data_IF_066956566546
#
_entry.id   IF_066956566546
#
_cell.length_a   1.000
_cell.length_b   1.000
_cell.length_c   1.000
_cell.angle_alpha   90.00
_cell.angle_beta   90.00
_cell.angle_gamma   90.00
#
_symmetry.space_group_name_H-M   'P 1'
#
loop_
_entity.id
_entity.type
_entity.pdbx_description
1 polymer ?
#
# COMPACT_ATOMS: atom_id res chain seq x y z
N UNK A 1 -9.32 -6.90 -13.48
CA UNK A 1 -8.70 -6.11 -11.82
C UNK A 1 -8.70 -4.00 -13.30
N UNK A 2 -8.38 -4.75 -14.53
CA UNK A 2 -8.44 -3.03 -14.67
C UNK A 2 -9.14 -2.96 -16.57
N UNK A 3 -10.35 -2.39 -16.50
CA UNK A 3 -10.72 -2.44 -17.78
C UNK A 3 -10.27 -0.97 -18.39
N UNK A 4 -9.98 -0.72 -19.42
CA UNK A 4 -9.88 0.56 -20.27
C UNK A 4 -11.42 1.14 -20.05
N UNK A 5 -11.92 2.09 -19.36
CA UNK A 5 -12.82 2.65 -19.60
C UNK A 5 -12.57 4.64 -20.31
N UNK A 6 -13.47 4.79 -20.70
CA UNK A 6 -13.04 6.13 -21.91
C UNK A 6 -13.05 7.17 -20.36
N UNK A 7 -11.71 7.40 -20.59
CA UNK A 7 -11.62 9.17 -19.20
C UNK A 7 -10.13 9.08 -19.06
N UNK A 8 -9.86 10.83 -19.47
CA UNK A 8 -8.29 11.12 -18.59
C UNK A 8 -8.12 10.97 -17.66
N UNK A 9 -8.94 11.07 -16.79
CA UNK A 9 -8.48 10.54 -15.47
C UNK A 9 -8.57 9.29 -15.40
N UNK A 10 -9.19 8.40 -15.91
CA UNK A 10 -9.12 6.55 -15.55
C UNK A 10 -7.96 5.91 -16.05
N UNK A 11 -7.78 6.80 -17.30
CA UNK A 11 -6.11 6.76 -17.88
C UNK A 11 -5.22 6.75 -16.83
N UNK A 12 -5.21 8.04 -15.62
CA UNK A 12 -4.27 8.38 -15.70
C UNK A 12 -3.69 7.44 -13.80
N UNK A 13 -5.36 7.29 -13.46
CA UNK A 13 -5.30 6.26 -12.40
C UNK A 13 -5.32 4.77 -13.16
N UNK A 14 -5.06 4.19 -13.90
CA UNK A 14 -4.30 3.30 -14.41
C UNK A 14 -3.35 3.18 -14.90
N UNK A 15 -2.23 4.06 -14.89
CA UNK A 15 -1.18 4.20 -14.83
C UNK A 15 -0.67 4.14 -13.78
N UNK A 16 -0.83 4.83 -12.79
CA UNK A 16 -0.87 4.87 -11.41
C UNK A 16 -0.62 3.74 -10.93
N UNK A 17 -1.51 2.79 -10.96
CA UNK A 17 -2.32 1.70 -10.26
C UNK A 17 -1.08 0.54 -11.10
N UNK A 18 -0.79 0.83 -12.33
CA UNK A 18 -0.26 -0.04 -12.76
C UNK A 18 1.69 0.35 -12.53
N UNK A 19 2.10 1.71 -12.13
CA UNK A 19 3.05 1.94 -11.70
C UNK A 19 3.44 1.69 -10.14
N UNK A 20 2.40 1.33 -9.22
CA UNK A 20 2.75 1.04 -7.98
C UNK A 20 2.62 -0.73 -7.98
N UNK A 21 2.39 -1.22 -9.14
CA UNK A 21 2.43 -2.93 -8.59
C UNK A 21 3.69 -2.90 -9.72
N UNK A 22 3.84 -2.58 -10.63
CA UNK A 22 5.15 -2.70 -10.93
C UNK A 22 6.97 -2.15 -9.76
N UNK A 23 6.35 -1.37 -9.92
CA UNK A 23 7.24 -1.34 -8.28
C UNK A 23 7.43 -1.84 -7.46
N UNK A 24 6.17 -2.47 -6.69
CA UNK A 24 6.20 -3.23 -5.88
C UNK A 24 6.78 -4.49 -6.12
N UNK A 25 6.83 -4.91 -7.57
CA UNK A 25 7.22 -6.18 -8.04
C UNK A 25 8.81 -6.26 -7.77
N UNK A 26 8.96 -4.73 -8.91
CA UNK A 26 10.55 -4.73 -8.26
C UNK A 26 11.47 -4.48 -7.08
N UNK A 27 10.48 -3.77 -6.06
CA UNK A 27 11.08 -4.02 -4.89
C UNK A 27 10.63 -5.40 -4.34
N UNK A 28 10.20 -6.38 -4.52
CA UNK A 28 9.75 -7.50 -4.03
C UNK A 28 8.43 -7.18 -2.86
N UNK A 29 8.05 -6.35 -2.64
CA UNK A 29 6.74 -5.90 -1.48
C UNK A 29 6.18 -6.48 -1.87
N UNK A 30 5.06 -7.32 -3.25
CA UNK A 30 3.92 -7.65 -3.73
C UNK A 30 4.12 -9.26 -4.52
N UNK A 31 4.64 -10.09 -3.80
CA UNK A 31 5.07 -11.42 -4.03
C UNK A 31 3.66 -12.07 -4.68
N UNK A 32 2.49 -11.76 -5.29
CA UNK A 32 1.79 -12.25 -6.00
C UNK A 32 1.40 -11.87 -7.85
N UNK A 33 1.63 -12.82 -8.49
CA UNK A 33 0.97 -13.34 -9.75
C UNK A 33 -0.07 -13.19 -10.03
N UNK A 34 -0.83 -12.68 -10.51
CA UNK A 34 -2.20 -12.92 -10.99
C UNK A 34 -2.51 -13.78 -12.06
N UNK A 35 -2.90 -15.15 -11.53
CA UNK A 35 -3.39 -16.04 -12.38
C UNK A 35 -4.46 -15.82 -13.36
N UNK A 36 -4.88 -15.60 -14.91
CA UNK A 36 -6.06 -15.32 -15.87
C UNK A 36 -7.06 -15.61 -15.53
N UNK A 37 -6.52 -17.40 -16.02
CA UNK A 37 -7.48 -18.24 -15.95
C UNK A 37 -8.52 -18.53 -15.08
N UNK A 38 -8.12 -18.35 -13.73
CA UNK A 38 -8.68 -19.03 -12.34
C UNK A 38 -9.33 -17.22 -11.65
N UNK A 39 -8.56 -16.22 -12.49
CA UNK A 39 -9.07 -14.94 -11.86
C UNK A 39 -8.83 -14.56 -10.13
N UNK A 40 -7.40 -15.50 -9.73
CA UNK A 40 -7.67 -15.26 -8.97
C UNK A 40 -5.51 -15.19 -9.10
N UNK A 41 -5.02 -14.33 -7.28
CA UNK A 41 -3.73 -14.34 -7.35
C UNK A 41 -3.15 -15.39 -6.98
N UNK A 42 -2.04 -15.68 -6.97
CA UNK A 42 -1.39 -16.87 -6.82
C UNK A 42 0.01 -16.35 -5.87
N UNK A 43 0.91 -16.59 -4.83
CA UNK A 43 2.22 -16.27 -4.02
C UNK A 43 3.06 -17.01 -5.12
N UNK A 44 4.38 -16.36 -5.42
CA UNK A 44 5.32 -16.77 -6.02
C UNK A 44 6.32 -16.69 -5.21
N UNK A 45 7.24 -17.96 -4.76
CA UNK A 45 8.31 -18.42 -4.05
C UNK A 45 9.20 -17.59 -4.73
N UNK A 46 9.75 -16.94 -6.07
CA UNK A 46 10.81 -16.53 -6.12
C UNK A 46 10.55 -15.12 -5.95
N UNK A 47 9.50 -14.69 -6.13
CA UNK A 47 9.45 -13.19 -5.72
C UNK A 47 9.60 -13.22 -4.64
N UNK A 48 9.48 -13.99 -3.47
CA UNK A 48 9.62 -13.74 -2.21
C UNK A 48 11.10 -13.87 -1.85
N UNK A 49 10.99 -14.46 -2.29
CA UNK A 49 13.20 -14.65 -2.00
C UNK A 49 13.71 -13.81 -2.76
N UNK A 50 13.61 -13.21 -4.08
CA UNK A 50 13.55 -11.99 -4.66
C UNK A 50 13.68 -10.65 -3.44
N UNK A 51 12.79 -10.36 -3.13
CA UNK A 51 12.39 -9.47 -2.25
C UNK A 51 12.79 -9.34 -0.46
N UNK A 52 13.42 -10.52 -0.08
CA UNK A 52 13.84 -10.80 0.81
C UNK A 52 15.28 -9.96 0.44
N UNK A 53 16.12 -10.87 -0.42
CA UNK A 53 17.08 -10.24 -1.48
C UNK A 53 17.59 -9.07 -1.18
N UNK A 54 16.32 -8.31 -1.68
CA UNK A 54 16.28 -6.40 -2.56
C UNK A 54 16.38 -5.81 -1.37
N UNK A 55 15.05 -6.10 0.21
CA UNK A 55 14.88 -5.66 0.99
C UNK A 55 16.20 -5.49 2.06
N UNK A 56 16.76 -6.64 1.85
CA UNK A 56 18.30 -6.83 2.73
C UNK A 56 19.38 -6.35 2.52
N UNK A 57 19.42 -5.70 1.29
CA UNK A 57 20.60 -5.45 0.56
C UNK A 57 19.99 -3.74 0.64
N UNK A 58 19.13 -3.48 0.18
CA UNK A 58 18.51 -2.19 0.84
C UNK A 58 18.96 -1.70 2.15
N UNK A 59 18.69 -2.47 2.84
CA UNK A 59 18.63 -2.18 4.78
C UNK A 59 20.49 -1.91 4.82
N UNK A 60 21.13 -3.06 4.38
CA UNK A 60 22.63 -2.96 4.56
C UNK A 60 23.28 -1.98 3.82
N UNK A 61 22.67 -1.58 3.04
CA UNK A 61 23.54 -0.34 2.25
C UNK A 61 23.27 1.14 3.58
N UNK A 62 21.86 0.96 3.45
CA UNK A 62 21.23 2.12 3.93
C UNK A 62 22.32 2.60 5.56
N UNK A 63 22.62 0.97 6.28
CA UNK A 63 23.43 1.18 7.09
C UNK A 63 24.56 1.56 7.07
N UNK A 64 25.12 0.68 6.02
CA UNK A 64 26.77 1.02 5.77
C UNK A 64 26.28 2.95 5.51
N UNK A 65 25.65 3.47 4.56
CA UNK A 65 25.89 4.86 4.80
C UNK A 65 25.70 5.88 5.57
N UNK A 66 24.78 5.01 6.90
CA UNK A 66 24.12 5.67 8.15
C UNK A 66 26.22 5.87 8.93
N UNK A 67 26.81 4.82 8.68
CA UNK A 67 28.39 4.82 9.44
C UNK A 67 29.42 5.94 8.64
N UNK A 68 29.06 5.98 7.22
CA UNK A 68 30.07 6.48 6.64
C UNK A 68 30.08 7.67 6.57
N UNK A 69 28.51 8.48 6.77
CA UNK A 69 28.51 9.76 7.02
C UNK A 69 28.86 10.31 8.13
N UNK A 70 28.28 9.49 9.22
CA UNK A 70 29.17 9.58 10.79
C UNK A 70 30.54 9.45 10.73
N UNK A 71 31.49 9.25 10.02
CA UNK A 71 32.68 9.16 9.90
C UNK A 71 33.00 10.37 9.69
N UNK A 72 32.53 10.72 8.20
CA UNK A 72 32.71 11.95 7.04
C UNK A 72 32.35 12.97 7.24
N UNK A 73 32.08 13.51 8.89
CA UNK A 73 31.55 14.45 9.46
C UNK A 73 30.83 15.53 8.71
N UNK A 74 29.54 14.92 8.08
CA UNK A 74 28.28 15.76 7.52
C UNK A 74 27.47 16.45 8.93
N UNK A 75 28.45 16.88 9.64
CA UNK A 75 27.34 17.73 11.02
C UNK A 75 27.42 18.62 10.48
N UNK A 76 26.12 18.57 10.10
CA UNK A 76 24.99 19.96 10.26
C UNK A 76 25.16 20.59 11.21
N UNK A 77 26.22 21.86 11.03
CA UNK A 77 26.12 22.74 12.32
C UNK A 77 25.12 23.31 13.34
N UNK A 78 23.76 22.79 12.95
CA UNK A 78 22.46 22.50 13.69
C UNK A 78 23.09 21.32 14.88
N UNK A 79 23.47 20.34 14.19
CA UNK A 79 23.50 19.51 15.45
C UNK A 79 24.71 19.56 16.33
N UNK A 80 25.82 20.18 16.16
CA UNK A 80 26.73 20.43 16.45
C UNK A 80 26.59 21.65 17.70
N UNK A 81 25.17 22.25 17.68
CA UNK A 81 25.24 23.41 18.33
C UNK A 81 23.88 22.69 19.66
N UNK A 82 23.46 21.63 19.39
CA UNK A 82 22.39 21.05 19.82
C UNK A 82 22.46 19.59 19.97
N UNK A 83 22.81 18.97 20.62
CA UNK A 83 23.40 17.58 21.18
C UNK A 83 22.04 16.57 21.62
N UNK A 84 20.69 17.17 21.80
CA UNK A 84 19.67 16.91 21.99
C UNK A 84 19.11 16.81 20.74
N UNK A 85 19.12 17.37 19.81
CA UNK A 85 18.62 17.02 18.50
C UNK A 85 19.36 16.19 17.50
N UNK A 86 20.76 16.23 18.17
CA UNK A 86 21.07 14.15 17.48
C UNK A 86 20.95 13.19 18.15
N UNK A 87 20.81 13.19 19.44
CA UNK A 87 19.76 11.96 20.11
C UNK A 87 19.07 11.20 19.54
N UNK A 88 17.65 12.48 19.43
CA UNK A 88 16.44 12.64 18.87
C UNK A 88 16.17 12.28 17.16
N UNK A 89 17.45 12.96 16.47
CA UNK A 89 17.65 12.59 15.53
C UNK A 89 18.36 10.77 14.80
N UNK A 90 18.88 10.67 16.63
CA UNK A 90 19.70 9.09 15.64
C UNK A 90 18.53 8.27 16.24
N UNK A 91 17.87 7.99 17.38
CA UNK A 91 16.93 7.65 18.13
C UNK A 91 15.59 7.61 16.65
N UNK A 92 15.11 8.45 15.85
CA UNK A 92 14.32 8.29 15.59
C UNK A 92 14.99 7.38 13.77
N UNK A 93 15.97 7.26 13.86
CA UNK A 93 16.88 6.55 12.71
C UNK A 93 17.08 5.30 12.97
N UNK A 94 16.80 4.73 14.25
CA UNK A 94 17.00 2.99 14.40
C UNK A 94 15.36 2.97 14.42
N UNK A 95 14.79 3.78 15.53
CA UNK A 95 13.21 3.39 15.41
C UNK A 95 12.37 3.54 14.18
N UNK A 96 13.08 3.85 13.06
CA UNK A 96 12.66 4.14 11.75
C UNK A 96 12.66 2.45 10.91
N UNK A 97 14.38 2.37 11.00
CA UNK A 97 14.62 1.06 10.51
C UNK A 97 13.79 -0.42 11.66
N UNK A 98 13.49 -0.28 12.41
CA UNK A 98 13.23 -1.55 13.33
C UNK A 98 11.85 -1.65 12.85
N UNK A 99 11.25 -0.38 12.88
CA UNK A 99 10.50 -0.24 12.27
C UNK A 99 9.58 -0.58 10.64
N UNK A 100 10.53 -0.24 9.53
CA UNK A 100 10.70 -0.61 8.30
C UNK A 100 11.19 -2.46 8.47
N UNK A 101 11.50 -2.77 9.06
CA UNK A 101 12.10 -4.57 9.10
C UNK A 101 11.12 -5.13 9.79
N UNK A 102 10.44 -4.82 11.03
CA UNK A 102 9.44 -5.49 11.41
C UNK A 102 8.30 -5.53 10.22
N UNK A 103 8.12 -4.14 9.34
CA UNK A 103 6.68 -4.29 8.79
C UNK A 103 6.98 -5.05 7.48
N UNK A 104 8.07 -5.07 6.82
CA UNK A 104 8.71 -5.77 5.65
C UNK A 104 8.79 -7.22 6.02
N UNK A 105 9.18 -7.89 7.26
CA UNK A 105 9.34 -9.48 7.84
C UNK A 105 7.98 -9.65 7.75
N UNK A 106 6.74 -9.33 8.36
CA UNK A 106 5.61 -9.80 8.76
C UNK A 106 4.75 -9.30 7.51
N UNK A 107 4.83 -8.41 6.52
CA UNK A 107 4.10 -8.62 4.96
C UNK A 107 4.59 -9.88 4.45
N UNK A 108 5.88 -10.12 4.45
CA UNK A 108 6.05 -11.63 3.86
C UNK A 108 5.50 -12.95 4.69
N UNK A 109 5.77 -12.76 6.11
CA UNK A 109 4.93 -14.04 6.68
C UNK A 109 3.59 -14.28 6.59
N UNK A 110 2.85 -13.54 6.79
CA UNK A 110 1.59 -13.20 6.64
C UNK A 110 1.15 -13.27 5.16
N UNK A 111 2.12 -13.49 3.89
CA UNK A 111 1.70 -13.40 2.52
C UNK A 111 0.94 -14.16 2.55
N UNK A 112 0.59 -15.10 3.07
CA UNK A 112 -0.52 -16.30 2.59
C UNK A 112 -1.71 -16.07 2.75
N UNK A 113 -1.90 -15.60 4.12
CA UNK A 113 -3.25 -14.71 4.65
C UNK A 113 -3.64 -13.66 3.65
N UNK A 114 -2.61 -12.88 3.22
CA UNK A 114 -2.66 -11.52 2.85
C UNK A 114 -3.44 -12.41 0.71
N UNK A 115 -3.06 -13.11 0.36
CA UNK A 115 -3.41 -14.08 -0.60
C UNK A 115 -5.10 -14.63 -0.46
N UNK A 116 -5.25 -15.00 0.46
CA UNK A 116 -6.54 -15.65 0.65
C UNK A 116 -7.62 -14.16 0.81
N UNK A 117 -7.10 -13.00 1.88
CA UNK A 117 -7.58 -11.99 1.97
C UNK A 117 -8.71 -11.35 0.15
N UNK A 118 -7.27 -10.94 -1.06
CA UNK A 118 -7.43 -10.73 -1.88
C UNK A 118 -8.06 -11.44 -2.74
N UNK A 119 -8.16 -12.58 -2.41
CA UNK A 119 -8.92 -13.93 -3.68
C UNK A 119 -10.10 -13.97 -3.04
N UNK A 120 -10.04 -13.49 -2.06
CA UNK A 120 -11.66 -13.39 -1.13
C UNK A 120 -12.86 -12.14 -2.06
N UNK A 121 -11.79 -11.05 -1.76
CA UNK A 121 -12.15 -9.89 -2.34
C UNK A 121 -12.32 -9.63 -3.80
N UNK A 122 -11.12 -10.10 -4.46
CA UNK A 122 -11.71 -10.33 -6.40
C UNK A 122 -12.80 -11.65 -6.35
N UNK A 123 -13.19 -12.85 -5.57
CA UNK A 123 -14.40 -13.41 -6.04
C UNK A 123 -15.86 -12.45 -5.34
N UNK A 124 -15.72 -11.93 -4.90
CA UNK A 124 -16.58 -11.11 -4.10
C UNK A 124 -17.09 -9.88 -5.22
N UNK A 125 -16.16 -9.34 -5.49
CA UNK A 125 -16.34 -8.46 -7.00
C UNK A 125 -16.35 -9.13 -8.33
N UNK A 126 -16.10 -10.05 -8.68
CA UNK A 126 -16.49 -11.04 -9.92
C UNK A 126 -17.78 -11.29 -9.93
N UNK A 127 -18.26 -11.99 -8.77
CA UNK A 127 -19.72 -12.47 -8.30
C UNK A 127 -20.96 -11.63 -8.27
N UNK A 128 -20.72 -10.38 -7.23
CA UNK A 128 -21.60 -9.51 -6.90
C UNK A 128 -21.78 -8.09 -6.94
N UNK A 129 -20.70 -7.12 -7.30
CA UNK A 129 -20.09 -6.64 -7.88
C UNK A 129 -19.64 -5.67 -9.08
N UNK A 130 -19.66 -6.87 -9.78
CA UNK A 130 -19.14 -6.46 -11.38
C UNK A 130 -19.27 -5.48 -12.71
N UNK A 131 -19.92 -4.67 -11.88
CA UNK A 131 -20.31 -3.00 -12.63
C UNK A 131 -20.19 -1.67 -12.50
N UNK A 132 -20.70 -2.05 -11.29
CA UNK A 132 -21.12 -0.73 -10.93
C UNK A 132 -19.98 0.63 -10.31
N UNK A 133 -20.05 1.75 -10.95
CA UNK A 133 -18.69 3.01 -11.01
C UNK A 133 -18.42 3.50 -9.91
N UNK A 134 -18.71 3.34 -8.55
CA UNK A 134 -17.81 4.00 -7.34
C UNK A 134 -16.47 3.38 -7.81
N UNK A 135 -15.84 3.91 -8.91
CA UNK A 135 -14.10 3.64 -8.54
C UNK A 135 -13.69 5.22 -7.55
N UNK A 136 -12.75 4.72 -6.71
CA UNK A 136 -12.16 5.43 -5.55
C UNK A 136 -11.29 6.23 -6.63
N UNK A 137 -11.61 7.19 -7.38
CA UNK A 137 -10.61 7.46 -8.99
C UNK A 137 -9.77 8.73 -7.77
N UNK A 138 -10.39 9.48 -7.28
CA UNK A 138 -9.98 10.91 -6.29
C UNK A 138 -8.94 10.58 -5.23
N UNK A 139 -9.10 9.36 -4.76
CA UNK A 139 -8.18 8.76 -3.49
C UNK A 139 -7.12 7.94 -4.38
N UNK A 140 -7.23 7.19 -4.84
CA UNK A 140 -5.65 6.89 -5.85
C UNK A 140 -5.17 8.10 -6.22
N UNK A 141 -5.41 8.77 -7.03
CA UNK A 141 -5.07 9.74 -7.71
C UNK A 141 -4.07 10.57 -6.59
N UNK A 142 -4.75 10.95 -5.16
CA UNK A 142 -4.17 11.79 -3.99
C UNK A 142 -2.85 10.91 -3.26
N UNK A 143 -3.30 9.80 -3.29
CA UNK A 143 -2.30 8.80 -2.99
C UNK A 143 -0.56 8.41 -3.90
N UNK A 144 -1.21 8.57 -5.00
CA UNK A 144 -0.38 8.68 -6.50
C UNK A 144 0.57 9.73 -6.06
N UNK A 145 0.02 11.38 -6.06
CA UNK A 145 0.33 12.25 -6.00
C UNK A 145 1.71 12.67 -4.74
N UNK A 146 1.12 11.85 -3.43
CA UNK A 146 1.53 11.81 -1.87
C UNK A 146 2.33 11.24 -1.77
N UNK A 147 3.00 9.82 -3.02
CA UNK A 147 4.11 9.37 -3.47
C UNK A 147 5.42 9.70 -3.93
N UNK A 148 4.50 10.65 -5.25
CA UNK A 148 6.24 11.59 -6.01
C UNK A 148 6.02 12.13 -5.52
N UNK A 149 5.37 13.40 -4.41
CA UNK A 149 5.86 14.46 -3.60
C UNK A 149 7.00 13.41 -2.68
N UNK A 150 6.65 12.83 -1.70
CA UNK A 150 6.80 12.31 -0.58
C UNK A 150 8.63 11.75 -1.25
N UNK A 151 8.33 11.08 -2.82
CA UNK A 151 9.72 10.95 -3.56
C UNK A 151 10.61 12.29 -3.74
N UNK A 152 10.00 13.22 -3.96
CA UNK A 152 10.88 14.34 -4.52
C UNK A 152 11.71 15.43 -3.02
N UNK A 153 10.92 15.14 -1.86
CA UNK A 153 11.32 15.65 -0.84
C UNK A 153 12.95 15.74 -0.62
N UNK A 154 12.98 14.30 -0.57
CA UNK A 154 14.86 13.81 -0.23
C UNK A 154 15.88 14.49 -1.65
N UNK A 155 15.29 14.71 -2.77
CA UNK A 155 16.10 14.96 -3.77
C UNK A 155 16.40 16.41 -3.82
N UNK A 156 14.73 17.32 -3.04
CA UNK A 156 15.57 18.83 -2.95
C UNK A 156 16.31 18.78 -2.17
N UNK A 157 16.17 18.54 -1.17
CA UNK A 157 16.97 18.88 0.21
C UNK A 157 18.79 18.31 -0.77
N UNK A 158 18.53 16.99 -1.32
CA UNK A 158 20.16 17.62 -1.75
C UNK A 158 21.11 17.98 -2.29
N UNK A 159 19.48 19.12 -3.57
CA UNK A 159 20.17 19.95 -4.07
C UNK A 159 20.20 21.25 -3.64
N UNK A 160 19.94 21.71 -2.72
CA UNK A 160 19.66 22.87 -1.66
C UNK A 160 20.99 23.23 -0.97
N UNK A 161 21.31 22.11 -0.78
CA UNK A 161 22.69 21.84 -0.25
C UNK A 161 23.87 22.08 -0.77
N UNK A 162 24.48 23.21 -0.82
CA UNK A 162 25.72 23.29 -1.81
C UNK A 162 26.90 22.37 -1.59
N UNK A 163 26.91 22.48 -0.62
CA UNK A 163 28.61 21.54 0.26
C UNK A 163 28.67 20.02 0.27
N UNK A 164 26.91 19.35 0.06
CA UNK A 164 26.65 18.06 0.44
C UNK A 164 27.86 17.56 -0.62
N UNK A 165 28.53 16.92 -0.11
CA UNK A 165 29.54 15.59 -0.72
C UNK A 165 28.50 14.29 -0.41
N UNK A 166 27.23 14.01 -0.41
CA UNK A 166 26.78 13.32 -0.42
C UNK A 166 26.68 12.23 -1.82
N UNK A 167 26.91 11.25 -1.87
CA UNK A 167 26.97 10.20 -3.16
C UNK A 167 25.73 10.06 -3.70
N UNK A 168 25.05 10.71 -4.74
CA UNK A 168 24.08 10.61 -5.39
C UNK A 168 23.35 9.19 -5.06
N UNK A 169 24.42 8.24 -4.84
CA UNK A 169 23.59 6.67 -4.45
C UNK A 169 22.99 6.73 -3.25
N UNK A 170 23.59 7.67 -2.06
CA UNK A 170 22.93 7.91 -0.66
C UNK A 170 21.36 8.34 -0.86
N UNK A 171 21.25 8.89 -1.15
CA UNK A 171 19.78 9.63 -2.08
C UNK A 171 18.91 8.49 -2.50
N UNK A 172 19.52 8.16 -3.44
CA UNK A 172 18.80 6.97 -4.02
C UNK A 172 18.46 5.36 -3.34
N UNK A 173 19.36 5.09 -2.24
CA UNK A 173 19.13 3.86 -2.17
C UNK A 173 18.10 4.43 -0.23
N UNK A 174 17.94 5.92 0.11
CA UNK A 174 16.64 6.36 1.09
C UNK A 174 15.79 6.26 0.28
N UNK A 175 15.91 6.94 -1.04
CA UNK A 175 14.38 6.96 -2.12
C UNK A 175 13.59 5.61 -2.58
N UNK A 176 14.60 4.68 -2.39
CA UNK A 176 13.83 3.45 -2.93
C UNK A 176 13.34 2.43 -1.19
N UNK A 177 14.06 2.39 -0.10
CA UNK A 177 13.24 2.51 1.12
C UNK A 177 12.04 3.18 1.21
N UNK A 178 12.30 4.41 0.92
CA UNK A 178 11.14 5.15 1.34
C UNK A 178 10.00 5.14 0.39
N UNK A 179 10.47 4.67 -1.04
CA UNK A 179 9.28 4.01 -1.79
C UNK A 179 8.40 2.92 -1.90
N UNK A 180 9.24 2.23 -1.27
CA UNK A 180 8.85 0.45 -0.21
C UNK A 180 8.14 0.58 0.83
N UNK A 181 8.25 1.87 1.90
CA UNK A 181 7.49 2.04 3.00
C UNK A 181 5.76 2.58 2.22
N UNK A 182 6.16 3.62 1.34
CA UNK A 182 4.86 4.24 0.90
C UNK A 182 4.09 2.98 0.26
N UNK A 183 4.76 2.21 -0.76
CA UNK A 183 4.03 1.61 -1.72
C UNK A 183 3.25 0.36 -0.57
N UNK A 184 3.67 -0.03 0.55
CA UNK A 184 3.60 -0.96 1.29
C UNK A 184 1.85 -0.83 2.33
N UNK A 185 2.28 0.99 2.73
CA UNK A 185 0.74 1.40 3.20
C UNK A 185 -0.18 1.70 2.30
N UNK A 186 0.01 1.54 0.73
CA UNK A 186 -0.78 1.84 -0.45
C UNK A 186 -1.57 0.68 -0.56
N UNK A 187 -0.53 -0.57 -0.37
CA UNK A 187 -1.47 -1.96 -0.74
C UNK A 187 -2.35 -2.34 0.35
N UNK A 188 -2.20 -1.58 1.75
CA UNK A 188 -3.18 -1.49 2.62
C UNK A 188 -4.27 -0.82 2.53
N UNK A 189 -4.15 0.61 2.20
CA UNK A 189 -5.46 1.80 2.42
C UNK A 189 -5.95 1.26 0.42
N UNK A 190 -5.62 0.64 -0.54
CA UNK A 190 -6.17 -0.26 -1.48
C UNK A 190 -6.85 -1.40 -0.86
N UNK A 191 -6.24 -2.23 -0.24
CA UNK A 191 -7.48 -2.63 0.39
C UNK A 191 -8.79 -2.75 1.24
N UNK A 192 -8.26 -1.43 2.00
CA UNK A 192 -9.18 -0.69 3.40
C UNK A 192 -10.42 0.10 1.97
N UNK A 193 -10.25 0.77 0.87
CA UNK A 193 -10.78 1.24 0.15
C UNK A 193 -12.10 -0.17 -0.82
N UNK A 194 -11.47 -0.55 -1.09
CA UNK A 194 -12.06 -1.50 -2.08
C UNK A 194 -13.45 -2.53 -0.82
N UNK A 195 -12.68 -2.53 0.26
CA UNK A 195 -13.62 -2.90 1.19
C UNK A 195 -15.27 -1.82 1.42
N UNK A 196 -14.44 -1.12 1.93
CA UNK A 196 -15.40 0.14 1.86
C UNK A 196 -16.37 0.63 0.65
N UNK A 197 -15.77 0.49 -0.14
CA UNK A 197 -16.78 -0.02 -1.49
C UNK A 197 -17.86 -0.76 -1.95
N UNK A 198 -17.36 -1.82 -1.27
CA UNK A 198 -18.31 -2.80 -1.08
C UNK A 198 -19.13 -2.88 -0.06
N UNK A 199 -18.93 -2.20 0.82
CA UNK A 199 -19.63 -1.66 2.45
C UNK A 199 -20.97 -0.67 1.48
N UNK A 200 -20.35 0.51 0.65
CA UNK A 200 -21.24 1.04 0.06
C UNK A 200 -22.21 1.35 -0.56
N UNK A 201 -21.85 -0.58 -1.72
CA UNK A 201 -22.72 -0.82 -2.65
C UNK A 201 -23.91 -1.82 -1.97
N UNK A 202 -23.60 -1.74 -0.61
CA UNK A 202 -24.33 -3.06 0.18
C UNK A 202 -25.30 -1.94 0.65
N UNK A 203 -24.83 -0.77 1.25
CA UNK A 203 -25.99 0.40 2.03
C UNK A 203 -26.58 0.77 0.92
N UNK A 204 -26.39 0.90 -0.25
CA UNK A 204 -27.20 1.35 -1.53
C UNK A 204 -28.69 0.67 -1.99
N UNK A 205 -28.17 -0.74 -2.04
CA UNK A 205 -28.91 -1.90 -2.41
C UNK A 205 -29.54 -1.69 -0.69
N UNK A 206 -29.58 -1.75 0.20
CA UNK A 206 -30.20 -1.96 1.69
C UNK A 206 -30.92 -0.86 1.68
N UNK A 207 -30.85 0.44 0.49
CA UNK A 207 -31.30 1.60 1.19
C UNK A 207 -32.85 1.85 0.16
N UNK A 208 -32.35 1.19 -1.08
CA UNK A 208 -32.95 1.16 -2.46
C UNK A 208 -34.42 0.06 -2.28
N UNK A 209 -34.21 -1.06 -0.74
CA UNK A 209 -35.05 -2.58 -0.95
C UNK A 209 -35.95 -1.46 0.01
N UNK A 210 -35.62 -0.81 1.26
CA UNK A 210 -36.25 0.17 2.60
C UNK A 210 -37.38 1.01 1.48
N UNK A 211 -36.73 1.80 0.49
CA UNK A 211 -37.76 2.45 -0.42
C UNK A 211 -38.87 1.63 -1.39
N UNK A 212 -38.19 0.83 -1.20
CA UNK A 212 -39.16 -0.15 -2.38
C UNK A 212 -40.55 -0.79 -1.27
N UNK A 213 -39.90 -1.56 0.21
CA UNK A 213 -40.54 -1.35 0.74
C UNK A 213 -42.12 -0.86 1.29
N UNK A 214 -41.53 0.49 1.68
CA UNK A 214 -42.64 1.69 1.69
C UNK A 214 -43.46 1.47 0.57
N UNK A 215 -42.80 1.50 -0.70
CA UNK A 215 -43.77 1.56 -1.41
C UNK A 215 -44.85 0.56 -1.80
N UNK A 216 -44.28 -1.00 -1.78
CA UNK A 216 -45.02 -2.26 -1.81
C UNK A 216 -44.43 -3.21 -0.92
N UNK A 217 -45.62 -3.85 -0.46
CA UNK A 217 -45.37 -4.48 0.80
C UNK A 217 -45.20 -5.84 0.63
N UNK A 218 -44.54 -6.60 -0.46
CA UNK A 218 -43.85 -8.02 -0.93
C UNK A 218 -43.04 -8.18 -0.87
N UNK A 219 -42.19 -8.65 -0.02
CA UNK A 219 -41.04 -9.18 -0.86
C UNK A 219 -39.31 -9.30 -0.63
N UNK A 220 -38.93 -8.78 0.32
CA UNK A 220 -37.44 -8.47 0.34
C UNK A 220 -36.50 -9.51 1.26
N UNK A 221 -36.93 -9.95 2.32
CA UNK A 221 -36.78 -10.50 3.51
C UNK A 221 -35.60 -11.71 2.90
N UNK A 222 -35.10 -12.51 1.63
CA UNK A 222 -34.36 -13.05 1.43
C UNK A 222 -32.88 -12.09 1.05
N UNK A 223 -33.71 -11.48 0.31
CA UNK A 223 -32.42 -10.38 -0.28
C UNK A 223 -31.69 -9.94 0.81
N UNK A 224 -32.09 -9.31 2.20
CA UNK A 224 -32.03 -8.74 3.26
C UNK A 224 -31.10 -9.38 3.87
N UNK A 225 -31.31 -11.11 3.98
CA UNK A 225 -31.01 -12.07 4.75
C UNK A 225 -29.19 -11.97 3.68
N UNK A 226 -29.38 -12.04 2.10
CA UNK A 226 -28.60 -12.67 1.58
C UNK A 226 -27.10 -10.97 1.74
N UNK A 227 -27.68 -10.01 1.72
CA UNK A 227 -26.91 -8.63 1.64
C UNK A 227 -26.15 -8.47 3.08
N UNK A 228 -27.04 -8.69 4.38
CA UNK A 228 -26.29 -9.42 5.79
C UNK A 228 -25.32 -10.26 5.56
N UNK A 229 -24.76 -11.58 5.15
CA UNK A 229 -23.98 -12.27 5.10
C UNK A 229 -23.08 -11.84 3.83
N UNK A 230 -23.46 -11.06 3.07
CA UNK A 230 -22.51 -9.99 2.02
C UNK A 230 -21.24 -9.19 3.63
N UNK A 231 -21.86 -8.87 4.15
CA UNK A 231 -21.51 -7.49 5.28
C UNK A 231 -20.71 -8.54 5.93
N UNK A 232 -21.64 -9.79 7.34
CA UNK A 232 -20.30 -10.05 7.40
C UNK A 232 -18.99 -11.12 6.94
N UNK A 233 -19.09 -11.33 5.47
CA UNK A 233 -18.10 -11.58 4.69
C UNK A 233 -17.17 -10.48 4.96
N UNK A 234 -17.59 -9.22 4.34
CA UNK A 234 -16.75 -8.25 4.10
C UNK A 234 -15.89 -7.91 5.73
N UNK A 235 -16.98 -7.35 7.05
CA UNK A 235 -16.08 -7.73 8.06
C UNK A 235 -14.73 -8.45 8.73
N UNK A 236 -15.49 -10.00 8.44
CA UNK A 236 -14.22 -10.83 8.35
C UNK A 236 -13.05 -10.29 7.81
N UNK A 237 -13.25 -10.22 6.41
CA UNK A 237 -12.39 -10.05 5.79
C UNK A 237 -11.39 -9.06 5.79
N UNK A 238 -11.99 -7.47 6.59
CA UNK A 238 -11.54 -6.74 6.97
C UNK A 238 -10.60 -6.88 7.95
N UNK A 239 -11.12 -7.31 8.99
CA UNK A 239 -10.61 -7.87 10.28
C UNK A 239 -9.09 -8.66 10.42
N UNK A 240 -9.59 -9.44 9.25
CA UNK A 240 -8.26 -10.24 8.81
C UNK A 240 -6.77 -9.57 8.42
N UNK A 241 -7.79 -8.69 7.53
CA UNK A 241 -6.93 -7.12 6.74
C UNK A 241 -6.53 -6.61 7.58
N UNK A 242 -6.59 -5.94 8.82
CA UNK A 242 -6.57 -5.20 10.23
C UNK A 242 -5.02 -6.32 10.60
N UNK A 243 -5.83 -7.28 11.00
CA UNK A 243 -4.55 -8.50 11.79
C UNK A 243 -3.15 -8.34 10.96
N UNK A 244 -3.21 -8.14 9.66
CA UNK A 244 -2.06 -8.74 8.90
C UNK A 244 -0.86 -7.41 9.33
N UNK A 245 -2.17 -6.24 9.31
CA UNK A 245 -1.06 -4.77 9.65
C UNK A 245 -1.12 -4.38 10.77
N UNK A 246 -1.47 -4.19 11.75
CA UNK A 246 -1.43 -4.09 13.17
C UNK A 246 -0.78 -4.63 14.10
N UNK A 247 0.55 -3.72 13.95
CA UNK A 247 1.77 -3.56 15.12
C UNK A 247 1.05 -3.32 16.85
#
# INVERSE_FOLDING_TARGET
MFRPRSGLRQKFVYVILKSILYSSWLLGIFPFKYEPKKRRLRRSMWLILFGIAMSSSLHILMVKQSVEDQEHGIRLDVFKRNSLLHQISSLMGVVGLVTICTVHMRTLWRSKQLEEIYNGLMVLEAKYFCSDSVEPDDYVIQKGVLIVVGLLAPWMVHFEMPDSKLPVLNVLVDSMVKLGTLLLAIHYHLGVVIIYRFVWLINGELLSLVCSLRGNHKGSSSRVRFLLKLYTNLVNLYSRLADCYDC
#
